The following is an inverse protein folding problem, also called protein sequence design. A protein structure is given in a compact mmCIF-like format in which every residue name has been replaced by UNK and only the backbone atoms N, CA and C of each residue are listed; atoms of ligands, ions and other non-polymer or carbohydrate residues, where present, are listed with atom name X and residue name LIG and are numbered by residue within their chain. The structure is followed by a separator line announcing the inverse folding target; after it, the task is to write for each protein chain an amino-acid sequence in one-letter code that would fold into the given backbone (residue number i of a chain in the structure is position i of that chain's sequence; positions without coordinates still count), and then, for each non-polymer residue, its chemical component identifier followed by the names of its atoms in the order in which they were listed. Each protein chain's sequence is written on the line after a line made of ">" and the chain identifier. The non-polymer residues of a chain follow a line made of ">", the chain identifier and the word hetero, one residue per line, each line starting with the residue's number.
data_IF_763887784946
#
_entry.id   IF_763887784946
#
_cell.length_a   1.000
_cell.length_b   1.000
_cell.length_c   1.000
_cell.angle_alpha   90.00
_cell.angle_beta   90.00
_cell.angle_gamma   90.00
#
_symmetry.space_group_name_H-M   'P 1'
#
loop_
_entity.id
_entity.type
_entity.pdbx_description
1 polymer ?
#
# COMPACT_ATOMS: atom_id res chain seq x y z
N UNK A 1 6.27 -2.30 2.90
CA UNK A 1 5.67 -3.21 2.96
C UNK A 1 5.04 -2.29 4.47
N UNK A 2 3.50 -2.67 4.73
CA UNK A 2 2.99 -2.38 5.45
C UNK A 2 3.61 -2.59 7.06
N UNK A 3 3.93 -2.93 7.47
CA UNK A 3 4.74 -3.81 8.91
C UNK A 3 6.14 -2.69 9.00
N UNK A 4 6.54 -1.82 7.76
CA UNK A 4 7.46 -0.84 7.90
C UNK A 4 7.01 0.25 7.53
N UNK A 5 5.67 0.62 7.61
CA UNK A 5 5.26 1.99 7.46
C UNK A 5 5.71 2.74 8.87
N UNK A 6 5.06 4.33 8.66
CA UNK A 6 5.00 4.52 10.59
C UNK A 6 3.90 4.04 11.33
N UNK A 7 2.76 4.17 10.83
CA UNK A 7 2.12 3.17 11.70
C UNK A 7 1.21 2.22 10.81
N UNK A 8 1.77 1.10 11.04
CA UNK A 8 1.18 -0.01 10.41
C UNK A 8 -0.26 -1.06 10.55
N UNK A 9 -0.88 -0.39 11.71
CA UNK A 9 -2.16 -0.75 12.27
C UNK A 9 -3.61 0.19 11.54
N UNK A 10 -2.81 1.67 11.18
CA UNK A 10 -3.56 2.59 10.38
C UNK A 10 -3.36 1.94 9.06
N UNK A 11 -2.60 2.02 8.69
CA UNK A 11 -2.48 1.50 7.54
C UNK A 11 -3.00 0.28 6.85
N UNK A 12 -2.57 -0.56 7.72
CA UNK A 12 -3.42 -1.82 7.42
C UNK A 12 -4.90 -1.96 6.86
N UNK A 13 -5.61 -1.22 8.29
CA UNK A 13 -6.82 -0.94 8.26
C UNK A 13 -7.49 0.04 6.84
N UNK A 14 -6.90 1.14 6.77
CA UNK A 14 -7.07 1.71 5.58
C UNK A 14 -7.25 1.38 3.85
N UNK A 15 -6.04 0.19 4.27
CA UNK A 15 -6.42 -1.03 2.75
C UNK A 15 -7.00 -1.67 2.74
N UNK A 16 -7.41 -2.36 3.88
CA UNK A 16 -8.66 -3.50 3.82
C UNK A 16 -10.04 -1.97 3.94
N UNK A 17 -10.47 -1.07 4.13
CA UNK A 17 -11.27 -0.16 3.94
C UNK A 17 -11.44 0.62 2.58
N UNK A 18 -10.44 0.70 1.55
CA UNK A 18 -10.28 0.77 0.31
C UNK A 18 -10.41 -0.08 -0.76
N UNK A 19 -9.89 -1.32 -0.49
CA UNK A 19 -10.36 -2.33 -1.10
C UNK A 19 -12.08 -3.00 -0.94
N UNK A 20 -12.01 -2.92 -0.04
CA UNK A 20 -13.75 -2.94 0.21
C UNK A 20 -14.80 -2.02 -0.67
N UNK A 21 -14.35 -0.98 -0.57
CA UNK A 21 -15.33 0.41 -0.81
C UNK A 21 -14.09 1.03 -2.04
N UNK A 22 -13.87 0.08 -3.19
CA UNK A 22 -13.01 0.62 -4.09
C UNK A 22 -13.63 1.74 -5.20
N UNK A 23 -14.87 1.69 -5.58
CA UNK A 23 -15.59 1.94 -6.17
C UNK A 23 -16.43 3.70 -5.28
N UNK A 24 -16.03 4.17 -4.01
CA UNK A 24 -16.53 5.35 -3.69
C UNK A 24 -15.31 5.85 -3.37
N UNK A 25 -15.41 6.86 -4.02
CA UNK A 25 -14.08 8.50 -4.15
C UNK A 25 -14.15 8.72 -2.85
N UNK A 26 -15.52 9.13 -1.95
CA UNK A 26 -14.97 9.95 -0.82
C UNK A 26 -14.45 9.00 0.48
N UNK A 27 -15.06 7.69 0.31
CA UNK A 27 -14.17 6.75 1.47
C UNK A 27 -12.68 6.39 1.35
N UNK A 28 -12.22 7.07 -0.46
CA UNK A 28 -11.03 6.75 -0.62
C UNK A 28 -10.14 7.86 -0.05
N UNK A 29 -10.98 8.64 -0.24
CA UNK A 29 -9.94 10.36 0.39
C UNK A 29 -9.90 10.05 1.61
N UNK A 30 -10.77 9.80 2.55
CA UNK A 30 -11.02 9.62 3.78
C UNK A 30 -9.72 8.47 4.13
N UNK A 31 -9.61 7.44 3.85
CA UNK A 31 -8.81 6.49 4.33
C UNK A 31 -7.53 6.60 3.67
N UNK A 32 -6.93 7.64 2.78
CA UNK A 32 -5.85 7.98 2.37
C UNK A 32 -5.18 9.35 3.13
N UNK A 33 -6.07 10.20 4.16
CA UNK A 33 -5.26 10.81 4.90
C UNK A 33 -4.55 9.99 6.21
N UNK A 34 -3.89 11.35 6.55
CA UNK A 34 -2.97 10.80 8.12
C UNK A 34 -2.65 9.51 7.82
N UNK A 35 -1.99 8.66 7.14
CA UNK A 35 -1.01 7.27 7.07
C UNK A 35 -0.17 7.18 7.48
N UNK A 36 0.39 8.41 8.18
CA UNK A 36 1.93 8.27 8.70
C UNK A 36 3.00 8.42 7.20
N UNK A 37 4.43 8.46 7.78
CA UNK A 37 5.54 8.19 6.62
C UNK A 37 5.39 6.85 5.83
N UNK A 38 5.21 7.22 4.48
CA UNK A 38 5.52 6.41 3.30
C UNK A 38 6.15 5.45 3.13
N UNK A 39 6.00 3.74 3.31
CA UNK A 39 6.56 3.12 3.15
C UNK A 39 8.03 3.59 2.07
N UNK A 40 9.21 3.32 2.05
CA UNK A 40 10.41 3.25 1.75
C UNK A 40 10.40 1.71 0.49
N UNK A 41 10.06 3.06 -1.22
CA UNK A 41 10.11 2.16 -1.71
C UNK A 41 11.58 2.06 -2.45
N UNK A 42 11.93 0.99 -3.29
CA UNK A 42 13.17 0.63 -4.21
C UNK A 42 12.76 0.56 -5.46
N UNK A 43 13.56 1.37 -6.60
CA UNK A 43 13.55 1.94 -7.18
C UNK A 43 13.85 0.71 -8.27
N UNK A 44 12.79 0.74 -9.41
CA UNK A 44 13.25 -0.22 -10.66
C UNK A 44 14.37 -0.47 -11.00
N UNK A 45 15.34 0.56 -10.95
CA UNK A 45 16.75 0.48 -11.27
C UNK A 45 17.70 0.25 -10.57
N UNK A 46 17.02 0.11 -9.33
CA UNK A 46 17.83 -0.17 -8.15
C UNK A 46 17.49 -2.10 -8.02
N UNK A 47 16.63 -2.52 -8.60
CA UNK A 47 16.31 -4.35 -8.58
C UNK A 47 16.25 -4.85 -9.44
N UNK A 48 17.61 -6.13 -9.36
CA UNK A 48 17.54 -7.05 -10.83
C UNK A 48 16.20 -7.65 -10.62
N UNK A 49 15.12 -7.04 -11.72
CA UNK A 49 14.29 -7.50 -11.82
C UNK A 49 14.14 -9.36 -11.15
N UNK A 50 12.72 -9.12 -10.04
CA UNK A 50 12.80 -10.93 -9.20
C UNK A 50 11.18 -10.46 -9.76
N UNK A 51 10.55 -10.67 -10.77
CA UNK A 51 9.20 -11.01 -11.26
C UNK A 51 9.19 -12.61 -11.18
N UNK A 52 8.80 -12.88 -10.36
CA UNK A 52 7.91 -14.20 -10.34
C UNK A 52 7.66 -14.91 -11.58
N UNK A 53 8.26 -15.72 -12.44
CA UNK A 53 7.41 -16.13 -13.53
C UNK A 53 6.35 -16.89 -13.03
N UNK A 54 5.03 -16.28 -13.11
CA UNK A 54 3.57 -16.72 -12.54
C UNK A 54 3.80 -17.79 -13.99
N UNK A 55 3.53 -19.32 -13.14
CA UNK A 55 3.16 -20.71 -13.69
C UNK A 55 4.16 -20.94 -15.05
N UNK A 56 5.08 -21.52 -14.98
CA UNK A 56 5.17 -22.78 -14.89
C UNK A 56 5.29 -24.09 -14.11
#
# INVERSE_FOLDING_TARGET
>A
GIFKSGDPKKRASAIVRAVTNYLDPKVLAEVSEDLGEAMVGINEKEIAVLMAERGK
#
